data_IF_554805831805
#
_entry.id   IF_554805831805
#
_cell.length_a   1.000
_cell.length_b   1.000
_cell.length_c   1.000
_cell.angle_alpha   90.00
_cell.angle_beta   90.00
_cell.angle_gamma   90.00
#
_symmetry.space_group_name_H-M   'P 1'
#
loop_
_entity.id
_entity.type
_entity.pdbx_description
1 polymer ?
#
# COMPACT_ATOMS: atom_id res chain seq x y z
N UNK A 1 14.22 15.25 2.08
CA UNK A 1 13.87 14.72 3.83
C UNK A 1 12.53 14.86 3.42
N UNK A 2 12.18 13.49 3.43
CA UNK A 2 10.56 13.12 3.55
C UNK A 2 9.76 13.63 4.84
N UNK A 3 9.26 14.67 4.61
CA UNK A 3 8.12 14.67 6.05
C UNK A 3 6.67 14.77 5.87
N UNK A 4 5.82 13.92 6.37
CA UNK A 4 4.55 13.81 6.75
C UNK A 4 4.25 14.99 7.21
N UNK A 5 3.78 15.94 6.85
CA UNK A 5 2.77 16.96 7.15
C UNK A 5 1.28 16.45 8.25
N UNK A 6 1.22 17.52 9.13
CA UNK A 6 -0.40 17.49 10.12
C UNK A 6 -1.15 17.72 8.79
N UNK A 7 -1.84 16.73 9.19
CA UNK A 7 -3.56 16.36 7.90
C UNK A 7 -2.42 15.20 6.49
N UNK A 8 -1.46 14.87 5.88
CA UNK A 8 -0.83 14.51 4.84
C UNK A 8 -1.95 13.02 5.57
N UNK A 9 -2.38 12.49 4.11
CA UNK A 9 -3.23 11.29 3.53
C UNK A 9 -2.36 9.94 3.70
N UNK A 10 -2.62 9.16 4.52
CA UNK A 10 -1.51 7.66 4.58
C UNK A 10 -2.80 6.69 3.44
N UNK A 11 -2.68 6.30 2.16
CA UNK A 11 -3.35 5.01 1.94
C UNK A 11 -2.40 3.74 2.56
N UNK A 12 -3.99 2.61 2.79
CA UNK A 12 -3.49 1.76 3.72
C UNK A 12 -3.43 0.84 2.41
N UNK A 13 -2.42 -0.45 2.18
CA UNK A 13 -2.84 -1.00 0.67
C UNK A 13 -2.33 -2.23 1.45
N UNK A 14 -2.33 -3.45 0.54
CA UNK A 14 -2.09 -4.67 0.26
C UNK A 14 -1.43 -5.11 -0.72
N UNK A 15 -0.29 -5.45 -0.81
CA UNK A 15 0.21 -6.02 -2.24
C UNK A 15 -0.07 -7.75 -1.73
N UNK A 16 0.32 -8.23 -0.99
CA UNK A 16 0.74 -9.58 -0.61
C UNK A 16 -0.82 -10.23 -0.04
N UNK A 17 -0.70 -11.39 1.26
CA UNK A 17 -1.78 -12.22 1.47
C UNK A 17 -3.21 -11.85 2.02
N UNK A 18 -2.66 -10.31 2.28
CA UNK A 18 -3.79 -9.39 2.86
C UNK A 18 -4.01 -9.65 4.28
N UNK A 19 -5.14 -9.31 5.17
CA UNK A 19 -5.67 -9.06 6.45
C UNK A 19 -6.63 -9.81 6.28
N UNK A 20 -6.86 -10.39 7.53
CA UNK A 20 -8.38 -10.93 8.06
C UNK A 20 -9.35 -9.63 8.29
N UNK A 21 -10.78 -10.22 7.64
CA UNK A 21 -11.75 -9.20 7.49
C UNK A 21 -12.14 -8.54 9.17
N UNK A 22 -11.83 -9.43 9.84
CA UNK A 22 -12.30 -9.15 11.61
C UNK A 22 -11.01 -9.00 12.34
N UNK A 23 -9.77 -8.49 11.43
CA UNK A 23 -8.65 -7.91 12.26
C UNK A 23 -9.12 -6.65 12.65
N UNK A 24 -8.36 -6.19 13.99
CA UNK A 24 -8.29 -4.89 14.71
C UNK A 24 -6.85 -4.36 13.98
N UNK A 25 -5.89 -4.77 13.80
CA UNK A 25 -4.51 -3.94 13.32
C UNK A 25 -4.85 -2.95 12.76
N UNK A 26 -5.97 -2.69 11.33
CA UNK A 26 -6.07 -1.57 10.28
C UNK A 26 -6.51 -0.27 11.55
N UNK A 27 -7.71 -0.93 12.47
CA UNK A 27 -8.55 0.05 13.41
C UNK A 27 -7.23 1.14 14.33
N UNK A 28 -7.07 -0.29 14.74
CA UNK A 28 -5.29 0.13 16.02
C UNK A 28 -4.60 1.22 15.29
N UNK A 29 -4.57 0.84 14.13
CA UNK A 29 -2.98 1.65 13.03
C UNK A 29 -3.86 3.19 12.82
N UNK A 30 -4.58 2.68 12.54
CA UNK A 30 -5.81 4.22 12.16
C UNK A 30 -5.60 5.33 13.31
N UNK A 31 -6.17 4.79 14.41
CA UNK A 31 -6.14 5.75 15.66
C UNK A 31 -4.72 6.01 16.06
N UNK A 32 -3.84 5.51 15.77
CA UNK A 32 -2.77 5.56 16.04
C UNK A 32 -2.29 7.34 15.02
N UNK A 33 -2.10 6.83 14.13
CA UNK A 33 -2.27 7.62 12.91
C UNK A 33 -3.50 9.31 13.16
N UNK A 34 -4.43 9.61 13.34
CA UNK A 34 -4.92 10.02 13.40
C UNK A 34 -4.64 10.56 14.91
N UNK A 35 -4.30 10.13 15.74
CA UNK A 35 -3.55 10.88 17.22
C UNK A 35 -2.51 11.79 16.55
N UNK A 36 -1.56 11.39 15.40
CA UNK A 36 -0.63 12.12 15.26
C UNK A 36 -1.28 13.18 14.43
N UNK A 37 -2.32 13.23 13.92
CA UNK A 37 -2.86 14.42 13.06
C UNK A 37 -3.18 14.21 11.51
N UNK A 38 -2.73 12.76 11.34
CA UNK A 38 -2.96 12.57 9.75
C UNK A 38 -4.32 11.98 9.44
N UNK A 39 -4.45 11.59 8.31
CA UNK A 39 -5.99 11.14 7.64
C UNK A 39 -5.17 9.86 6.93
N UNK A 40 -6.78 8.80 6.50
CA UNK A 40 -6.01 7.28 6.31
C UNK A 40 -7.21 7.09 5.46
N UNK A 41 -6.60 6.54 4.38
CA UNK A 41 -7.91 5.64 3.30
C UNK A 41 -7.12 4.55 3.13
N UNK A 42 -8.65 2.92 2.98
CA UNK A 42 -8.49 2.27 3.13
C UNK A 42 -8.66 1.81 1.81
N UNK A 43 -7.72 0.82 0.99
CA UNK A 43 -7.74 0.55 -0.23
C UNK A 43 -8.48 -1.35 -0.27
N UNK A 44 -9.59 -1.68 -0.35
CA UNK A 44 -9.96 -3.03 -0.55
C UNK A 44 -9.54 -4.04 -0.02
N UNK A 45 -8.06 -3.66 -1.17
CA UNK A 45 -7.24 -5.22 -1.35
C UNK A 45 -6.49 -5.04 -0.33
N UNK A 46 -6.45 -4.27 1.00
CA UNK A 46 -5.87 -4.76 2.26
C UNK A 46 -6.19 -6.28 2.82
N UNK A 47 -7.91 -6.32 2.92
CA UNK A 47 -8.38 -7.27 3.28
C UNK A 47 -8.56 -8.98 2.27
N UNK A 48 -8.64 -9.96 3.39
CA UNK A 48 -8.61 -11.23 2.34
C UNK A 48 -10.37 -10.93 1.65
N UNK A 49 -10.04 -11.62 0.80
CA UNK A 49 -11.22 -12.20 0.47
C UNK A 49 -12.71 -13.06 1.67
N UNK A 50 -13.63 -13.15 1.68
CA UNK A 50 -14.41 -13.80 2.19
C UNK A 50 -14.30 -15.52 2.61
N UNK A 51 -13.07 -16.04 1.85
CA UNK A 51 -12.69 -17.29 1.65
C UNK A 51 -11.57 -17.62 2.40
N UNK A 52 -11.10 -16.14 2.90
CA UNK A 52 -9.70 -16.14 3.45
C UNK A 52 -8.81 -16.61 2.81
N UNK A 53 -8.62 -16.01 1.56
CA UNK A 53 -7.41 -15.82 0.36
C UNK A 53 -7.16 -14.44 0.17
N UNK A 54 -5.89 -14.33 -0.43
CA UNK A 54 -5.36 -13.20 -1.08
C UNK A 54 -6.58 -12.48 -2.13
N UNK A 55 -6.76 -11.20 -2.25
CA UNK A 55 -7.43 -10.54 -3.40
C UNK A 55 -6.63 -11.21 -5.00
N UNK A 56 -7.56 -10.62 -6.04
CA UNK A 56 -6.83 -11.77 -7.02
C UNK A 56 -5.36 -10.46 -7.20
N UNK A 57 -4.46 -10.43 -7.96
CA UNK A 57 -3.39 -10.15 -8.48
C UNK A 57 -3.12 -8.61 -8.95
N UNK A 58 -4.00 -8.48 -9.98
CA UNK A 58 -4.67 -7.32 -10.86
C UNK A 58 -5.27 -6.67 -9.71
N UNK A 59 -5.89 -7.25 -9.03
CA UNK A 59 -7.04 -6.38 -8.30
C UNK A 59 -6.13 -5.18 -6.84
N UNK A 60 -5.48 -6.29 -6.57
CA UNK A 60 -4.19 -5.64 -5.87
C UNK A 60 -3.04 -4.47 -6.29
N UNK A 61 -2.35 -4.85 -7.26
CA UNK A 61 -2.21 -3.94 -8.38
C UNK A 61 -3.10 -2.64 -8.90
N UNK A 62 -4.48 -2.73 -8.74
CA UNK A 62 -4.95 -2.10 -9.51
C UNK A 62 -5.28 -1.22 -8.46
N UNK A 63 -5.38 -1.41 -6.94
CA UNK A 63 -5.46 -0.40 -5.75
C UNK A 63 -4.31 0.44 -5.43
N UNK A 64 -2.75 -0.45 -5.44
CA UNK A 64 -1.84 0.49 -5.70
C UNK A 64 -1.46 1.30 -6.12
N UNK A 65 -1.62 0.74 -7.19
CA UNK A 65 -1.71 2.04 -9.02
C UNK A 65 -2.55 3.23 -8.30
N UNK A 66 -3.96 2.62 -8.08
CA UNK A 66 -4.87 3.70 -7.58
C UNK A 66 -4.26 5.10 -6.43
N UNK A 67 -3.79 4.15 -5.51
CA UNK A 67 -3.63 5.07 -4.27
C UNK A 67 -2.46 6.09 -4.70
N UNK A 68 -1.52 5.52 -6.11
CA UNK A 68 -0.26 6.62 -6.52
C UNK A 68 -1.02 7.50 -7.30
N UNK A 69 -1.98 7.23 -7.91
CA UNK A 69 -2.17 8.05 -8.83
C UNK A 69 -3.48 9.23 -7.85
N UNK A 70 -3.75 8.79 -6.62
CA UNK A 70 -4.50 9.98 -6.38
C UNK A 70 -4.19 11.14 -5.23
N UNK A 71 -4.26 11.99 -5.96
CA UNK A 71 -3.40 13.30 -5.52
C UNK A 71 -3.51 13.40 -4.07
N UNK A 72 -4.77 13.20 -3.50
CA UNK A 72 -5.25 13.09 -1.85
C UNK A 72 -3.90 12.26 -1.14
N UNK A 73 -3.44 11.63 -1.48
CA UNK A 73 -2.76 10.19 -1.06
C UNK A 73 -1.08 11.07 -1.02
N UNK A 74 -0.85 11.25 0.44
CA UNK A 74 0.64 11.91 0.21
C UNK A 74 1.86 10.79 0.65
N UNK A 75 1.45 9.16 0.90
CA UNK A 75 2.16 8.22 0.75
C UNK A 75 1.51 6.74 1.18
N UNK A 76 2.14 5.35 1.18
CA UNK A 76 1.21 4.66 1.05
C UNK A 76 1.87 3.68 2.02
N UNK A 77 1.14 2.73 2.96
CA UNK A 77 1.59 1.83 3.64
C UNK A 77 1.23 0.94 3.59
N UNK A 78 1.95 -0.21 3.07
CA UNK A 78 1.76 -1.70 3.17
C UNK A 78 1.33 -2.43 4.33
N UNK A 79 0.42 -3.25 4.86
CA UNK A 79 0.06 -3.71 6.08
C UNK A 79 0.34 -5.17 6.03
N UNK A 80 0.49 -5.78 4.77
CA UNK A 80 0.23 -7.19 4.32
C UNK A 80 1.64 -7.46 4.90
N UNK A 81 1.57 -9.26 4.46
CA UNK A 81 3.06 -10.05 4.18
C UNK A 81 2.20 -11.55 4.06
N UNK A 82 3.41 -12.56 3.74
CA UNK A 82 3.06 -13.39 3.27
C UNK A 82 3.91 -14.02 2.43
N UNK A 83 3.35 -14.69 0.78
CA UNK A 83 4.41 -15.27 -0.04
C UNK A 83 3.53 -14.86 -1.67
N UNK A 84 2.54 -13.83 -1.42
CA UNK A 84 1.67 -13.54 -2.75
C UNK A 84 2.21 -12.15 -3.47
N UNK A 85 3.20 -11.57 -2.63
CA UNK A 85 3.57 -10.02 -3.02
C UNK A 85 4.07 -9.42 -4.72
N UNK A 86 4.75 -10.91 -4.94
CA UNK A 86 5.70 -10.93 -6.49
C UNK A 86 5.30 -10.72 -7.71
N UNK A 87 3.14 -11.82 -6.89
CA UNK A 87 2.33 -12.17 -8.65
C UNK A 87 1.78 -10.54 -9.11
N UNK A 88 1.84 -9.44 -8.08
CA UNK A 88 1.60 -8.17 -8.69
C UNK A 88 1.89 -7.37 -9.67
N UNK A 89 3.75 -7.75 -9.66
CA UNK A 89 4.75 -7.31 -10.46
C UNK A 89 4.75 -6.43 -12.29
N UNK A 90 3.69 -7.63 -12.00
CA UNK A 90 3.06 -7.72 -13.82
C UNK A 90 2.36 -7.04 -14.28
N UNK A 91 1.64 -6.69 -12.95
CA UNK A 91 0.12 -5.70 -13.40
C UNK A 91 0.64 -4.16 -13.03
N UNK A 92 1.84 -3.67 -12.50
CA UNK A 92 1.99 -2.45 -11.95
C UNK A 92 2.63 -1.64 -13.60
N UNK A 93 2.07 -0.53 -13.24
CA UNK A 93 2.63 0.46 -14.32
C UNK A 93 4.05 1.77 -13.67
N UNK A 94 4.81 1.04 -13.93
CA UNK A 94 6.04 1.78 -13.41
C UNK A 94 6.35 3.19 -13.94
N UNK A 95 5.80 3.32 -15.13
CA UNK A 95 5.73 4.59 -16.05
C UNK A 95 5.00 5.36 -15.30
N UNK A 96 3.61 5.09 -14.79
CA UNK A 96 2.98 5.87 -14.76
C UNK A 96 2.96 6.08 -12.71
N UNK A 97 3.14 4.94 -12.19
CA UNK A 97 3.91 5.30 -10.64
C UNK A 97 5.30 6.56 -10.35
N UNK A 98 6.11 6.13 -11.63
CA UNK A 98 7.01 7.59 -11.38
C UNK A 98 6.28 9.06 -11.56
N UNK A 99 5.39 9.12 -12.48
CA UNK A 99 4.49 10.45 -12.51
C UNK A 99 3.88 11.05 -11.72
N UNK A 100 3.66 9.91 -10.43
CA UNK A 100 2.95 9.99 -9.08
C UNK A 100 3.90 9.72 -8.09
N UNK A 101 5.12 9.86 -8.14
CA UNK A 101 5.94 8.92 -6.90
C UNK A 101 5.75 9.83 -5.89
N UNK A 102 5.43 8.81 -4.88
CA UNK A 102 4.96 8.86 -3.47
C UNK A 102 5.87 7.69 -2.75
N UNK A 103 6.07 7.99 -1.27
CA UNK A 103 6.91 7.34 -0.54
C UNK A 103 6.07 5.75 -0.40
N UNK A 104 6.72 4.95 -0.09
CA UNK A 104 6.21 3.34 -0.51
C UNK A 104 6.53 2.86 1.03
N UNK A 105 5.97 2.43 1.96
CA UNK A 105 6.72 1.29 3.52
C UNK A 105 5.94 0.29 3.62
N UNK A 106 6.74 -1.05 3.44
CA UNK A 106 6.40 -1.97 3.69
C UNK A 106 7.58 -2.68 4.20
N UNK A 107 7.52 -3.74 4.45
CA UNK A 107 8.76 -4.83 4.51
C UNK A 107 8.39 -6.36 5.04
N UNK A 108 9.10 -7.55 4.78
CA UNK A 108 8.91 -9.13 4.96
C UNK A 108 8.64 -8.97 3.00
N UNK A 109 7.89 -10.20 2.97
CA UNK A 109 7.01 -10.55 1.55
C UNK A 109 7.10 -8.87 0.87
N UNK A 110 6.46 -8.21 1.00
CA UNK A 110 6.53 -6.79 0.39
C UNK A 110 7.95 -5.97 -0.32
N UNK A 111 8.77 -6.62 0.50
CA UNK A 111 10.31 -6.35 0.07
C UNK A 111 10.49 -6.44 -1.44
N UNK A 112 10.05 -7.76 -2.21
CA UNK A 112 9.88 -7.60 -3.57
C UNK A 112 9.43 -6.77 -4.18
N UNK A 113 8.92 -5.93 -3.91
CA UNK A 113 8.34 -4.65 -4.54
C UNK A 113 9.78 -3.50 -4.17
N UNK A 114 9.89 -3.28 -3.24
CA UNK A 114 10.44 -2.20 -2.71
C UNK A 114 11.23 -1.69 -4.08
N UNK A 115 12.52 -2.76 -4.36
CA UNK A 115 13.28 -2.37 -5.74
C UNK A 115 13.12 -2.05 -6.76
N UNK A 116 11.44 -2.87 -7.20
CA UNK A 116 11.04 -2.32 -8.78
C UNK A 116 10.56 -1.12 -8.23
N UNK A 117 9.86 -0.79 -7.86
CA UNK A 117 9.51 0.58 -7.44
C UNK A 117 10.29 1.77 -6.96
N UNK A 118 11.73 1.28 -6.60
CA UNK A 118 12.99 2.27 -6.47
C UNK A 118 13.53 2.49 -7.71
N UNK A 119 13.65 1.33 -8.59
CA UNK A 119 14.50 1.16 -9.67
C UNK A 119 13.59 1.83 -11.09
N UNK A 120 12.24 1.52 -10.91
CA UNK A 120 11.63 1.79 -12.44
C UNK A 120 10.71 2.37 -11.70
N UNK A 121 10.08 3.17 -10.43
CA UNK A 121 9.17 3.98 -10.46
C UNK A 121 9.33 5.13 -9.90
N UNK A 122 10.85 5.30 -9.70
CA UNK A 122 11.68 6.35 -8.86
C UNK A 122 10.72 6.57 -7.47
N UNK A 123 10.48 5.77 -6.79
CA UNK A 123 9.77 6.04 -5.60
C UNK A 123 10.64 5.76 -4.23
N UNK A 124 10.55 6.34 -3.07
CA UNK A 124 10.91 6.52 -1.96
C UNK A 124 10.68 5.16 -1.22
N UNK A 125 11.57 4.31 -1.08
CA UNK A 125 11.09 3.21 -0.05
C UNK A 125 12.14 3.15 1.54
#
# INVERSE_FOLDING_TARGET
>A
MLQLSPRSTIALVGSSDGLPRDSDTVSRLCAVLESLGLHTVIFPSLYQTAAGKPQPAERRAADIQAAFADPEVDALFDLTGGDAANAILPHLDFKEIARCSKPFFGYSDVSVLLNPLQDFGDVPV
#
